data_IF_736507827584
#
_entry.id   IF_736507827584
#
_cell.length_a   1.000
_cell.length_b   1.000
_cell.length_c   1.000
_cell.angle_alpha   90.00
_cell.angle_beta   90.00
_cell.angle_gamma   90.00
#
_symmetry.space_group_name_H-M   'P 1'
#
loop_
_entity.id
_entity.type
_entity.pdbx_description
1 polymer ?
#
# COMPACT_ATOMS: atom_id res chain seq x y z
N UNK A 1 -8.04 83.35 33.75
CA UNK A 1 -8.41 82.05 34.28
C UNK A 1 -9.05 81.48 33.12
N UNK A 2 -9.17 80.43 32.43
CA UNK A 2 -9.71 79.46 31.78
C UNK A 2 -8.44 78.48 31.01
N UNK A 3 -7.94 77.47 31.93
CA UNK A 3 -7.75 76.32 30.88
C UNK A 3 -7.49 75.85 29.57
N UNK A 4 -6.25 75.16 29.08
CA UNK A 4 -5.96 75.10 27.86
C UNK A 4 -5.47 73.70 28.36
N UNK A 5 -6.76 72.80 27.74
CA UNK A 5 -6.29 71.01 27.57
C UNK A 5 -5.02 71.10 26.61
N UNK A 6 -4.32 70.04 26.97
CA UNK A 6 -3.52 69.52 26.23
C UNK A 6 -3.56 67.89 26.17
N UNK A 7 -4.29 67.61 24.85
CA UNK A 7 -4.37 66.33 24.16
C UNK A 7 -3.05 65.93 23.99
N UNK A 8 -2.59 64.89 24.80
CA UNK A 8 -1.72 63.86 23.86
C UNK A 8 -1.69 62.75 23.53
N UNK A 9 -0.99 63.32 22.18
CA UNK A 9 -1.72 62.09 20.85
C UNK A 9 -0.56 61.00 21.30
N UNK A 10 -1.12 59.91 21.83
CA UNK A 10 -0.69 58.60 22.03
C UNK A 10 0.39 57.51 20.80
N UNK A 11 0.83 58.09 20.49
CA UNK A 11 1.64 57.12 19.20
C UNK A 11 2.13 55.65 19.61
N UNK A 12 0.50 54.90 19.27
CA UNK A 12 0.71 53.71 19.32
C UNK A 12 1.81 52.94 18.09
N UNK A 13 2.54 52.73 18.87
CA UNK A 13 4.00 51.91 17.66
C UNK A 13 3.44 50.25 17.58
N UNK A 14 2.56 50.48 16.20
CA UNK A 14 2.17 48.67 15.82
C UNK A 14 3.80 48.28 15.66
N UNK A 15 4.12 47.31 16.34
CA UNK A 15 4.84 46.42 15.50
C UNK A 15 4.02 45.52 14.71
N UNK A 16 5.09 45.39 13.74
CA UNK A 16 4.17 43.57 12.62
C UNK A 16 4.48 43.14 13.23
N UNK A 17 3.55 41.91 13.84
CA UNK A 17 4.10 40.48 13.76
C UNK A 17 3.97 39.85 12.50
N UNK A 18 4.95 40.05 11.72
CA UNK A 18 5.02 39.00 10.91
C UNK A 18 5.20 37.72 11.22
N UNK A 19 4.00 36.87 11.41
CA UNK A 19 3.73 35.41 11.07
C UNK A 19 4.41 34.81 10.58
N UNK A 20 6.02 34.32 10.67
CA UNK A 20 6.18 33.07 10.15
C UNK A 20 5.61 32.32 10.02
N UNK A 21 4.97 32.04 9.21
CA UNK A 21 4.27 30.62 8.51
C UNK A 21 5.26 29.40 8.47
N UNK A 22 5.33 28.63 9.55
CA UNK A 22 6.04 27.04 8.90
C UNK A 22 5.36 26.66 7.90
N UNK A 23 5.77 27.15 6.85
CA UNK A 23 5.69 25.99 5.87
C UNK A 23 6.27 24.49 6.42
N UNK A 24 5.24 23.52 6.63
CA UNK A 24 6.21 22.37 6.89
C UNK A 24 6.71 22.14 5.59
N UNK A 25 8.09 21.95 4.86
CA UNK A 25 8.37 21.76 4.09
C UNK A 25 7.91 19.83 3.88
N UNK A 26 7.66 19.51 2.69
CA UNK A 26 7.06 18.34 2.62
C UNK A 26 8.64 17.57 2.45
N UNK A 27 8.54 16.32 3.03
CA UNK A 27 9.46 15.32 3.25
C UNK A 27 9.78 15.05 1.64
N UNK A 28 10.79 14.88 1.10
CA UNK A 28 11.75 14.74 -0.61
C UNK A 28 11.15 13.65 -0.46
N UNK A 29 10.94 13.28 -1.96
CA UNK A 29 10.61 12.25 -2.13
C UNK A 29 11.24 10.09 -2.04
N UNK A 30 12.62 10.92 -1.60
CA UNK A 30 13.47 9.38 -1.08
C UNK A 30 13.80 10.15 0.12
N UNK A 31 12.80 10.38 1.50
CA UNK A 31 12.84 10.60 2.58
C UNK A 31 13.44 9.00 3.39
N UNK A 32 12.85 8.20 2.33
CA UNK A 32 13.11 6.51 3.32
C UNK A 32 14.26 6.40 3.13
N UNK A 33 14.91 6.60 2.27
CA UNK A 33 16.58 6.37 2.31
C UNK A 33 17.41 7.15 3.01
N UNK A 34 17.01 8.17 3.55
CA UNK A 34 17.70 9.39 4.67
C UNK A 34 18.30 9.27 5.82
N UNK A 35 18.66 9.71 7.07
CA UNK A 35 18.95 9.71 7.94
C UNK A 35 19.06 10.25 8.80
N UNK A 36 18.14 9.96 10.14
CA UNK A 36 17.95 11.00 11.34
C UNK A 36 18.48 11.79 11.30
N UNK A 37 20.02 11.67 12.00
CA UNK A 37 21.10 12.41 12.42
C UNK A 37 21.77 13.54 11.02
N UNK A 38 21.86 12.70 9.99
CA UNK A 38 23.06 13.62 8.82
C UNK A 38 21.51 14.56 8.06
N UNK A 39 20.28 14.02 7.90
CA UNK A 39 19.55 14.61 6.95
C UNK A 39 18.68 15.08 7.38
N UNK A 40 18.01 14.93 9.10
CA UNK A 40 16.65 14.99 9.78
C UNK A 40 15.39 14.30 9.32
N UNK A 41 15.36 13.22 8.85
CA UNK A 41 14.48 12.13 8.31
C UNK A 41 14.83 11.03 8.45
N UNK A 42 13.63 10.13 9.20
CA UNK A 42 13.70 9.17 10.13
C UNK A 42 13.77 8.31 9.19
N UNK A 43 14.84 7.75 7.84
CA UNK A 43 14.83 6.83 6.86
C UNK A 43 15.27 5.71 7.22
N UNK A 44 15.78 5.08 6.87
CA UNK A 44 16.73 3.72 6.73
C UNK A 44 18.32 3.57 6.56
N UNK A 45 18.83 5.23 6.56
CA UNK A 45 19.94 5.30 6.12
C UNK A 45 20.82 4.62 4.65
N UNK A 46 19.64 3.96 3.75
CA UNK A 46 20.41 3.56 2.81
C UNK A 46 21.24 4.31 1.76
N UNK A 47 21.08 5.74 1.66
CA UNK A 47 22.89 6.21 1.04
C UNK A 47 23.31 6.03 1.73
N UNK A 48 23.93 5.99 2.82
CA UNK A 48 24.74 5.90 3.69
C UNK A 48 25.37 4.53 3.70
N UNK A 49 24.54 3.44 3.81
CA UNK A 49 25.19 2.27 3.50
C UNK A 49 25.40 2.21 2.42
N UNK A 50 25.04 2.51 0.74
CA UNK A 50 25.84 2.75 -0.27
C UNK A 50 27.21 3.01 -0.23
N UNK A 51 27.28 4.07 0.44
CA UNK A 51 28.78 4.55 0.53
C UNK A 51 29.84 3.92 1.35
N UNK A 52 29.26 3.14 2.25
CA UNK A 52 29.83 2.57 3.04
C UNK A 52 30.03 0.97 2.48
N UNK A 53 29.82 0.31 1.77
CA UNK A 53 29.61 -0.49 1.26
C UNK A 53 30.72 -0.91 -0.21
N UNK A 54 31.03 0.27 -0.48
CA UNK A 54 32.22 0.81 -1.76
C UNK A 54 33.36 0.25 -1.17
N UNK A 55 33.74 -0.70 -2.09
CA UNK A 55 34.78 -1.64 -2.24
C UNK A 55 34.94 -2.94 -1.99
N UNK A 56 33.42 -3.00 -1.12
CA UNK A 56 33.30 -4.63 -0.95
C UNK A 56 32.90 -5.67 -1.77
N UNK A 57 33.27 -6.80 -1.99
CA UNK A 57 33.00 -7.92 -2.73
C UNK A 57 31.10 -8.08 -2.25
N UNK A 58 30.41 -8.17 -2.94
CA UNK A 58 29.02 -8.22 -3.27
C UNK A 58 28.80 -9.90 -2.76
N UNK A 59 27.89 -10.27 -2.67
CA UNK A 59 27.71 -11.94 -2.39
C UNK A 59 25.94 -12.24 -3.15
N UNK A 60 26.23 -12.70 -3.77
CA UNK A 60 24.44 -12.68 -4.68
C UNK A 60 23.64 -13.72 -3.68
N UNK A 61 22.20 -13.21 -3.33
CA UNK A 61 21.29 -13.71 -2.33
C UNK A 61 20.28 -14.23 -3.47
N UNK A 62 19.39 -15.04 -3.18
CA UNK A 62 18.38 -15.63 -3.94
C UNK A 62 17.55 -15.05 -2.85
N UNK A 63 16.28 -14.13 -2.85
CA UNK A 63 15.38 -14.36 -1.92
C UNK A 63 13.74 -14.00 -2.58
N UNK A 64 13.39 -14.95 -1.52
CA UNK A 64 11.79 -15.63 -2.33
C UNK A 64 10.56 -14.40 -1.78
N UNK A 65 9.81 -13.82 -2.94
CA UNK A 65 8.80 -13.00 -2.85
C UNK A 65 7.51 -13.90 -2.74
N UNK A 66 6.50 -13.66 -1.29
CA UNK A 66 5.22 -14.78 -1.64
C UNK A 66 4.12 -13.62 -1.32
N UNK A 67 3.67 -12.86 -2.72
CA UNK A 67 2.45 -12.04 -3.43
C UNK A 67 1.97 -12.11 -4.53
N UNK A 68 1.56 -11.76 -4.76
CA UNK A 68 0.47 -11.54 -6.36
C UNK A 68 1.22 -11.74 -7.69
N UNK A 69 2.51 -11.78 -7.36
CA UNK A 69 3.59 -11.93 -8.24
C UNK A 69 4.79 -10.96 -8.33
N UNK A 70 5.08 -11.28 -10.06
CA UNK A 70 6.22 -9.90 -10.43
C UNK A 70 6.26 -9.43 -11.56
N UNK A 71 6.53 -8.79 -12.17
CA UNK A 71 6.15 -8.03 -14.02
C UNK A 71 7.79 -8.56 -14.13
N UNK A 72 7.92 -9.57 -14.98
CA UNK A 72 9.74 -10.17 -15.13
C UNK A 72 10.14 -9.42 -16.35
N UNK A 73 9.28 -9.02 -16.83
CA UNK A 73 9.32 -8.05 -18.09
C UNK A 73 10.11 -6.23 -18.19
N UNK A 74 9.61 -6.24 -16.36
CA UNK A 74 9.66 -4.96 -15.82
C UNK A 74 11.80 -4.06 -16.30
N UNK A 75 11.73 -3.24 -16.85
CA UNK A 75 12.90 -2.95 -17.48
C UNK A 75 14.07 -2.67 -16.04
N UNK A 76 13.69 -2.31 -14.78
CA UNK A 76 14.46 -2.10 -13.50
C UNK A 76 14.34 -3.77 -13.10
N UNK A 77 13.68 -4.98 -13.20
CA UNK A 77 13.82 -5.94 -12.48
C UNK A 77 14.54 -7.08 -13.25
N UNK A 78 13.98 -7.14 -14.80
CA UNK A 78 14.74 -8.32 -15.58
C UNK A 78 16.09 -8.53 -15.09
N UNK A 79 17.03 -7.87 -15.12
CA UNK A 79 18.73 -8.06 -14.66
C UNK A 79 18.49 -8.60 -13.22
N UNK A 80 17.69 -8.81 -12.36
CA UNK A 80 17.87 -9.25 -10.64
C UNK A 80 16.69 -10.87 -10.60
N UNK A 81 15.72 -10.86 -11.55
CA UNK A 81 15.10 -11.50 -11.45
C UNK A 81 15.72 -13.27 -11.24
N UNK A 82 15.07 -14.37 -10.46
CA UNK A 82 15.72 -14.87 -10.55
C UNK A 82 15.18 -16.30 -11.25
N UNK A 83 16.30 -17.33 -12.42
CA UNK A 83 15.68 -18.18 -13.28
C UNK A 83 16.62 -19.53 -12.51
N UNK A 84 15.23 -20.40 -12.77
CA UNK A 84 15.51 -21.95 -12.53
C UNK A 84 16.48 -22.24 -13.59
N UNK A 85 17.80 -22.53 -13.27
CA UNK A 85 18.80 -23.33 -14.61
C UNK A 85 18.07 -24.75 -14.80
N UNK A 86 17.51 -25.40 -14.15
CA UNK A 86 17.23 -26.79 -14.07
C UNK A 86 15.69 -26.77 -15.01
N UNK A 87 15.34 -25.78 -15.67
CA UNK A 87 14.16 -25.60 -16.11
C UNK A 87 14.52 -25.56 -17.86
N UNK A 88 13.78 -25.88 -18.71
CA UNK A 88 13.81 -25.38 -20.26
C UNK A 88 12.63 -24.72 -20.29
N UNK A 89 12.39 -23.58 -20.88
CA UNK A 89 11.55 -22.75 -21.05
C UNK A 89 10.63 -22.79 -22.53
N UNK A 90 8.97 -22.97 -22.09
CA UNK A 90 8.30 -22.87 -23.00
C UNK A 90 8.49 -24.52 -23.89
N UNK A 91 8.27 -25.80 -22.99
CA UNK A 91 8.58 -26.72 -22.81
C UNK A 91 7.35 -27.73 -23.01
N UNK A 92 6.87 -27.50 -21.98
CA UNK A 92 5.07 -28.13 -21.66
C UNK A 92 5.95 -28.90 -20.41
N UNK A 93 6.97 -28.91 -19.85
CA UNK A 93 7.69 -30.33 -18.84
C UNK A 93 7.98 -29.77 -17.32
N UNK A 94 8.25 -30.57 -16.75
CA UNK A 94 8.60 -30.23 -15.59
C UNK A 94 9.91 -30.59 -15.50
N UNK A 95 10.75 -30.15 -15.51
CA UNK A 95 12.54 -30.89 -16.56
C UNK A 95 13.49 -30.81 -14.88
N UNK A 96 12.52 -30.19 -13.73
CA UNK A 96 13.49 -30.93 -12.18
C UNK A 96 13.06 -31.49 -11.37
N UNK A 97 11.60 -31.66 -11.95
CA UNK A 97 10.97 -32.21 -11.10
C UNK A 97 10.65 -32.46 -9.61
N UNK A 98 10.38 -31.42 -9.50
CA UNK A 98 9.92 -30.25 -8.09
C UNK A 98 8.07 -30.18 -8.74
N UNK A 99 7.61 -30.84 -9.35
CA UNK A 99 5.78 -30.30 -9.42
C UNK A 99 5.26 -29.73 -10.31
N UNK A 100 6.23 -28.31 -10.76
CA UNK A 100 5.74 -26.84 -10.99
C UNK A 100 6.66 -27.54 -12.96
N UNK A 101 5.31 -27.05 -14.12
CA UNK A 101 5.52 -27.08 -15.17
C UNK A 101 5.86 -25.36 -15.45
N UNK A 102 7.61 -25.78 -16.49
CA UNK A 102 8.54 -24.49 -16.64
C UNK A 102 8.39 -23.24 -15.61
N UNK A 103 8.73 -23.40 -14.56
CA UNK A 103 8.59 -22.56 -13.36
C UNK A 103 9.92 -21.78 -13.43
N UNK A 104 10.19 -20.94 -14.75
CA UNK A 104 11.92 -20.49 -15.22
C UNK A 104 11.94 -19.75 -13.98
N UNK A 105 11.10 -18.84 -13.38
CA UNK A 105 10.70 -17.42 -12.46
C UNK A 105 10.10 -17.47 -11.37
N UNK A 106 9.99 -18.65 -11.10
CA UNK A 106 9.15 -19.10 -9.66
C UNK A 106 7.44 -19.47 -10.32
N UNK A 107 6.81 -19.77 -9.23
CA UNK A 107 5.16 -20.52 -9.43
C UNK A 107 4.55 -19.37 -8.95
N UNK A 108 3.20 -19.51 -9.60
CA UNK A 108 1.89 -19.21 -9.40
C UNK A 108 0.81 -20.43 -8.43
N UNK A 109 1.04 -20.12 -7.57
CA UNK A 109 0.23 -20.77 -6.71
C UNK A 109 -1.72 -20.68 -6.31
N UNK A 110 -1.64 -19.60 -7.28
CA UNK A 110 -3.16 -19.26 -7.16
C UNK A 110 -3.86 -20.22 -8.19
N UNK A 111 -3.34 -20.54 -9.20
CA UNK A 111 -3.28 -21.70 -10.22
C UNK A 111 -3.89 -22.94 -9.37
N UNK A 112 -4.71 -23.48 -10.22
CA UNK A 112 -4.97 -25.10 -9.30
C UNK A 112 -3.91 -26.00 -10.61
N UNK A 113 -4.25 -27.50 -10.27
CA UNK A 113 -3.36 -28.36 -11.12
C UNK A 113 -3.88 -27.83 -13.06
N UNK A 114 -5.00 -27.41 -13.00
CA UNK A 114 -5.33 -27.20 -14.74
C UNK A 114 -5.54 -26.02 -15.11
N UNK A 115 -4.45 -25.21 -14.38
CA UNK A 115 -3.70 -24.43 -15.09
C UNK A 115 -4.29 -22.57 -15.06
N UNK A 116 -5.96 -23.14 -14.38
CA UNK A 116 -6.81 -21.73 -13.93
C UNK A 116 -6.37 -21.15 -12.56
N UNK A 117 -5.99 -19.82 -13.38
CA UNK A 117 -5.85 -18.78 -12.30
C UNK A 117 -7.40 -18.59 -11.57
N UNK A 118 -7.09 -18.06 -9.95
CA UNK A 118 -8.27 -17.69 -9.58
C UNK A 118 -7.71 -15.82 -10.05
N UNK A 119 -8.35 -15.54 -10.64
CA UNK A 119 -8.21 -14.07 -11.01
C UNK A 119 -8.99 -13.14 -9.83
N UNK A 120 -9.70 -13.82 -9.07
CA UNK A 120 -10.33 -12.84 -7.79
C UNK A 120 -9.53 -13.07 -6.76
N UNK A 121 -8.95 -12.27 -5.85
CA UNK A 121 -9.01 -12.37 -4.79
C UNK A 121 -9.98 -12.34 -3.58
N UNK A 122 -9.64 -13.25 -2.43
CA UNK A 122 -10.80 -13.25 -1.47
C UNK A 122 -10.69 -12.28 -0.41
N UNK A 123 -11.11 -10.75 -0.83
CA UNK A 123 -11.43 -9.48 0.00
C UNK A 123 -11.73 -9.42 0.76
N UNK A 124 -11.13 -9.25 2.34
CA UNK A 124 -11.75 -8.86 3.67
C UNK A 124 -13.60 -8.55 3.81
N UNK A 125 -13.50 -7.96 2.61
CA UNK A 125 -15.08 -7.20 2.50
C UNK A 125 -15.83 -8.30 2.08
N UNK A 126 -15.36 -9.26 1.53
CA UNK A 126 -16.33 -10.72 0.90
C UNK A 126 -16.90 -11.36 2.34
N UNK A 127 -15.53 -11.45 2.99
CA UNK A 127 -15.54 -12.33 4.57
C UNK A 127 -16.39 -11.75 5.66
N UNK A 128 -16.26 -10.26 5.41
CA UNK A 128 -17.24 -9.57 6.82
C UNK A 128 -18.97 -9.71 6.37
N UNK A 129 -18.71 -9.32 4.65
CA UNK A 129 -20.37 -9.74 4.03
C UNK A 129 -20.90 -11.33 4.17
N UNK A 130 -20.57 -12.39 4.00
CA UNK A 130 -20.93 -13.38 4.59
C UNK A 130 -21.02 -13.17 5.98
N UNK A 131 -20.38 -12.97 6.92
CA UNK A 131 -20.48 -12.68 7.81
C UNK A 131 -21.67 -12.19 8.77
N UNK A 132 -21.95 -10.96 7.99
CA UNK A 132 -23.20 -10.59 7.94
C UNK A 132 -24.58 -11.10 7.62
N UNK A 133 -24.25 -11.62 6.63
CA UNK A 133 -25.47 -12.15 5.43
C UNK A 133 -25.86 -13.32 6.40
N UNK A 134 -25.63 -14.25 6.85
CA UNK A 134 -25.47 -15.46 7.43
C UNK A 134 -26.46 -14.86 8.88
N UNK A 135 -27.12 -13.37 9.51
CA UNK A 135 -27.25 -13.04 10.33
C UNK A 135 -28.41 -11.54 9.81
N UNK A 136 -28.57 -11.66 8.85
CA UNK A 136 -29.28 -10.61 8.35
C UNK A 136 -30.40 -10.44 7.38
N UNK A 137 -29.76 -11.61 6.59
CA UNK A 137 -30.26 -12.40 5.08
C UNK A 137 -32.19 -12.32 5.58
N UNK A 138 -32.35 -11.76 4.72
CA UNK A 138 -34.11 -12.27 4.62
C UNK A 138 -34.64 -11.58 5.85
N UNK A 139 -33.92 -10.41 6.74
CA UNK A 139 -34.75 -10.34 8.43
C UNK A 139 -35.40 -8.40 7.83
N UNK A 140 -36.27 -8.39 8.14
CA UNK A 140 -36.88 -6.80 8.39
C UNK A 140 -36.35 -5.67 9.48
N UNK A 141 -35.78 -4.95 8.75
CA UNK A 141 -34.97 -4.35 9.66
C UNK A 141 -35.80 -3.24 10.85
N UNK A 142 -37.15 -2.86 10.85
CA UNK A 142 -37.69 -2.60 11.72
C UNK A 142 -38.52 -3.09 12.66
N UNK A 143 -37.98 -4.35 12.66
CA UNK A 143 -37.72 -5.40 13.24
C UNK A 143 -36.59 -5.57 14.82
N UNK A 144 -36.10 -4.60 14.55
CA UNK A 144 -34.14 -4.98 15.15
C UNK A 144 -34.19 -4.44 16.02
N UNK A 145 -33.31 -4.87 16.75
CA UNK A 145 -32.99 -4.02 18.11
C UNK A 145 -31.62 -2.72 17.58
N UNK A 146 -31.88 -1.81 18.23
CA UNK A 146 -30.85 -0.38 17.90
C UNK A 146 -29.62 -0.53 17.48
N UNK A 147 -28.99 -2.15 18.25
CA UNK A 147 -27.39 -2.13 18.21
C UNK A 147 -27.83 -3.20 17.32
N UNK A 148 -28.41 -4.40 16.96
CA UNK A 148 -28.71 -4.81 15.14
C UNK A 148 -29.24 -4.04 14.33
N UNK A 149 -29.42 -3.08 14.29
CA UNK A 149 -29.93 -2.36 13.25
C UNK A 149 -28.69 -1.46 12.53
N UNK A 150 -27.74 -1.08 13.61
CA UNK A 150 -26.36 -0.37 12.99
C UNK A 150 -25.31 -1.40 12.14
N UNK A 151 -25.79 -2.75 12.87
CA UNK A 151 -24.87 -3.97 12.28
C UNK A 151 -25.83 -4.70 11.01
N UNK A 152 -26.93 -4.31 10.90
CA UNK A 152 -27.51 -4.28 9.03
C UNK A 152 -27.68 -2.91 8.85
N UNK A 153 -27.23 -1.73 8.88
CA UNK A 153 -26.82 -0.94 7.94
C UNK A 153 -25.32 -1.22 7.57
N UNK A 154 -24.30 -1.45 8.42
CA UNK A 154 -23.08 -2.25 7.87
C UNK A 154 -23.42 -3.17 6.49
N UNK A 155 -24.01 -4.37 7.03
CA UNK A 155 -24.55 -5.15 6.06
C UNK A 155 -24.49 -4.86 4.66
N UNK A 156 -25.45 -3.51 4.71
CA UNK A 156 -26.12 -2.83 3.10
C UNK A 156 -24.59 -2.31 2.75
N UNK A 157 -23.72 -1.69 3.29
CA UNK A 157 -22.86 -0.56 3.21
C UNK A 157 -22.03 -1.90 2.63
N UNK A 158 -21.65 -2.71 3.37
CA UNK A 158 -20.50 -4.44 2.77
C UNK A 158 -21.02 -4.84 1.31
N UNK A 159 -22.39 -4.72 1.17
CA UNK A 159 -23.43 -5.38 0.07
C UNK A 159 -22.72 -4.71 -1.09
N UNK A 160 -22.79 -2.98 -0.83
CA UNK A 160 -22.67 -1.88 -1.64
C UNK A 160 -21.21 -2.09 -2.68
N UNK A 161 -20.60 -1.87 -1.41
CA UNK A 161 -19.11 -2.31 -2.09
C UNK A 161 -18.53 -3.22 -2.45
N UNK A 162 -19.19 -4.19 -1.99
CA UNK A 162 -18.78 -5.93 -2.54
C UNK A 162 -19.33 -5.47 -4.42
N UNK A 163 -20.85 -5.08 -4.59
CA UNK A 163 -20.74 -5.06 -6.15
C UNK A 163 -19.97 -3.82 -6.56
N UNK A 164 -20.06 -2.80 -5.92
CA UNK A 164 -18.78 -1.74 -6.79
C UNK A 164 -17.33 -2.52 -6.80
N UNK A 165 -17.03 -3.43 -6.10
CA UNK A 165 -15.55 -4.04 -5.98
C UNK A 165 -15.65 -4.92 -7.53
N UNK A 166 -17.37 -5.15 -7.48
CA UNK A 166 -16.83 -6.40 -8.10
C UNK A 166 -16.97 -5.76 -9.85
N UNK A 167 -17.85 -5.30 -9.82
CA UNK A 167 -17.73 -4.13 -11.06
C UNK A 167 -16.19 -3.24 -11.72
N UNK A 168 -15.55 -2.96 -10.83
CA UNK A 168 -14.61 -2.83 -10.89
C UNK A 168 -13.35 -3.52 -11.75
N UNK A 169 -13.73 -4.61 -10.77
CA UNK A 169 -12.48 -5.56 -11.28
C UNK A 169 -13.08 -6.52 -12.36
N UNK A 170 -14.47 -6.46 -12.90
CA UNK A 170 -14.91 -6.51 -14.38
C UNK A 170 -14.01 -5.97 -15.47
N UNK A 171 -14.19 -4.39 -15.01
CA UNK A 171 -13.43 -3.19 -16.25
C UNK A 171 -11.69 -3.19 -16.25
N UNK A 172 -11.06 -3.76 -15.39
CA UNK A 172 -9.84 -4.20 -15.11
C UNK A 172 -9.30 -5.66 -16.38
N UNK A 173 -10.19 -6.22 -16.92
CA UNK A 173 -9.78 -7.66 -17.40
C UNK A 173 -9.48 -7.16 -19.17
#
# INVERSE_FOLDING_TARGET
MKIRILVWLMSGLLLPLTAWTQSADKAPDNWHHLDSRQDGFNGISTEQMYQFLKGRTPQTVVVAVIDSGVDCEHEDLQDVIWVNEDEIPDNGRDDDGNGYVDDVHGWNFIGGKDGKNVHFDQLELTRLYVHYRKKFEGKDPETLKKKERKEYERYKDLEKKLHEKQEEMKGNV
#
